data_IF_468423943991
#
_entry.id   IF_468423943991
#
_cell.length_a   1.000
_cell.length_b   1.000
_cell.length_c   1.000
_cell.angle_alpha   90.00
_cell.angle_beta   90.00
_cell.angle_gamma   90.00
#
_symmetry.space_group_name_H-M   'P 1'
#
loop_
_entity.id
_entity.type
_entity.pdbx_description
1 polymer ?
#
# COMPACT_ATOMS: atom_id res chain seq x y z
N UNK A 1 43.02 20.73 46.71
CA UNK A 1 41.90 21.05 46.38
C UNK A 1 41.33 22.04 44.41
N UNK A 2 40.88 20.96 44.16
CA UNK A 2 39.97 21.42 42.53
C UNK A 2 38.90 20.35 42.40
N UNK A 3 38.25 21.03 42.42
CA UNK A 3 36.67 20.72 41.53
C UNK A 3 36.58 20.22 40.30
N UNK A 4 35.96 19.32 39.98
CA UNK A 4 35.65 18.68 38.70
C UNK A 4 34.02 18.48 38.93
N UNK A 5 33.06 19.55 38.41
CA UNK A 5 31.75 19.61 38.61
C UNK A 5 31.71 18.71 37.04
N UNK A 6 31.38 17.54 36.71
CA UNK A 6 30.64 17.61 35.45
C UNK A 6 28.82 16.92 35.86
N UNK A 7 28.15 17.61 35.18
CA UNK A 7 27.18 17.35 34.84
C UNK A 7 26.63 16.95 33.57
N UNK A 8 26.50 15.62 34.36
CA UNK A 8 25.61 14.57 32.87
C UNK A 8 24.15 14.76 32.82
N UNK A 9 24.55 15.77 31.33
CA UNK A 9 23.00 15.69 30.01
C UNK A 9 22.99 14.30 30.42
N UNK A 10 21.60 13.31 30.53
CA UNK A 10 20.92 12.44 30.40
C UNK A 10 19.81 12.74 28.99
N UNK A 11 20.27 12.54 27.60
CA UNK A 11 19.45 12.75 26.80
C UNK A 11 17.59 11.78 26.92
N UNK A 12 16.58 12.61 26.68
CA UNK A 12 15.57 11.94 26.39
C UNK A 12 15.68 11.53 25.21
N UNK A 13 15.62 10.16 25.30
CA UNK A 13 15.29 9.49 24.00
C UNK A 13 13.98 9.54 23.15
N UNK A 14 13.68 10.72 22.35
CA UNK A 14 12.39 10.41 21.99
C UNK A 14 12.51 8.88 21.25
N UNK A 15 11.96 8.01 21.96
CA UNK A 15 11.32 6.81 20.98
C UNK A 15 10.19 7.46 19.92
N UNK A 16 10.63 8.22 18.77
CA UNK A 16 9.93 8.08 17.89
C UNK A 16 9.54 6.38 17.43
N UNK A 17 8.82 5.72 17.30
CA UNK A 17 7.86 4.45 16.79
C UNK A 17 8.24 4.90 15.78
N UNK A 18 9.67 4.30 14.97
CA UNK A 18 9.23 4.63 13.36
C UNK A 18 8.10 3.79 12.89
N UNK A 19 7.25 4.34 12.30
CA UNK A 19 6.05 3.67 11.78
C UNK A 19 6.40 2.86 10.81
N UNK A 20 6.06 1.35 11.20
CA UNK A 20 6.56 0.19 10.53
C UNK A 20 6.08 0.21 9.14
N UNK A 21 6.72 0.16 8.34
CA UNK A 21 6.66 0.26 6.72
C UNK A 21 5.87 -0.51 6.07
N UNK A 22 5.14 -0.70 5.06
CA UNK A 22 4.04 -1.49 4.70
C UNK A 22 5.44 -1.89 3.82
N UNK A 23 4.94 -3.98 4.19
CA UNK A 23 5.82 -4.92 3.39
C UNK A 23 4.68 -5.75 2.55
N UNK A 24 5.35 -6.14 1.26
CA UNK A 24 4.84 -7.05 0.65
C UNK A 24 5.27 -8.22 0.23
N UNK A 25 4.32 -9.58 0.58
CA UNK A 25 4.95 -10.83 0.33
C UNK A 25 4.24 -10.94 -1.09
N UNK A 26 5.20 -11.37 -2.20
CA UNK A 26 4.24 -11.82 -3.23
C UNK A 26 4.59 -13.56 -3.09
N UNK A 27 3.64 -14.19 -3.61
CA UNK A 27 3.68 -15.83 -3.91
C UNK A 27 3.52 -16.38 -5.22
N UNK A 28 3.94 -17.34 -5.74
CA UNK A 28 3.14 -18.06 -7.05
C UNK A 28 2.70 -18.92 -6.34
N UNK A 29 1.45 -18.68 -6.46
CA UNK A 29 0.39 -19.31 -6.28
C UNK A 29 -0.16 -20.73 -7.31
N UNK A 30 -0.71 -21.65 -7.41
CA UNK A 30 -1.25 -22.48 -8.34
C UNK A 30 -2.60 -22.97 -8.32
N UNK A 31 -3.37 -21.73 -8.48
CA UNK A 31 -4.89 -21.80 -8.36
C UNK A 31 -5.62 -22.64 -9.54
N UNK A 32 -5.08 -22.71 -10.66
CA UNK A 32 -5.32 -22.87 -12.51
C UNK A 32 -3.96 -24.05 -12.63
N UNK A 33 -4.55 -24.93 -13.24
CA UNK A 33 -3.75 -25.73 -14.11
C UNK A 33 -2.65 -25.46 -14.85
N UNK A 34 -3.18 -23.88 -15.44
CA UNK A 34 -2.58 -23.50 -16.78
C UNK A 34 -1.47 -22.90 -16.59
N UNK A 35 -1.32 -21.96 -15.65
CA UNK A 35 -0.21 -21.13 -15.25
C UNK A 35 0.15 -20.63 -13.64
N UNK A 36 1.80 -20.70 -13.20
CA UNK A 36 1.34 -19.93 -12.06
C UNK A 36 0.64 -18.56 -12.06
N UNK A 37 0.20 -18.48 -10.87
CA UNK A 37 -0.70 -17.11 -10.80
C UNK A 37 -0.17 -16.46 -9.48
N UNK A 38 -0.22 -15.30 -9.59
CA UNK A 38 1.24 -14.39 -8.28
C UNK A 38 -0.22 -13.90 -7.78
N UNK A 39 -0.20 -13.34 -6.61
CA UNK A 39 -0.73 -12.92 -5.43
C UNK A 39 0.03 -12.31 -4.46
N UNK A 40 -0.35 -11.12 -3.80
CA UNK A 40 0.23 -10.00 -2.95
C UNK A 40 -0.41 -10.41 -1.49
N UNK A 41 0.24 -10.05 -0.47
CA UNK A 41 0.02 -9.87 0.63
C UNK A 41 0.98 -8.91 1.46
N UNK A 42 0.12 -7.35 1.38
CA UNK A 42 0.33 -6.69 1.73
C UNK A 42 0.48 -5.90 3.03
N UNK A 43 1.16 -6.10 3.87
CA UNK A 43 1.19 -5.48 5.58
C UNK A 43 1.60 -4.63 6.07
N UNK A 44 0.79 -3.98 6.98
CA UNK A 44 1.81 -3.11 7.94
C UNK A 44 1.78 -3.74 9.60
N UNK A 45 2.67 -4.36 10.10
CA UNK A 45 3.01 -4.58 11.61
C UNK A 45 2.36 -3.39 12.74
N UNK A 46 2.69 -2.55 12.39
CA UNK A 46 1.67 -1.71 13.51
C UNK A 46 0.87 -1.26 13.33
N UNK A 47 -0.23 -1.65 12.78
CA UNK A 47 -1.33 -1.51 12.86
C UNK A 47 -2.27 -3.23 12.96
N UNK A 48 -1.29 -4.31 12.28
CA UNK A 48 -1.73 -5.85 12.52
C UNK A 48 -2.85 -6.08 11.49
N UNK A 49 -2.42 -5.15 10.41
CA UNK A 49 -3.84 -5.34 9.33
C UNK A 49 -2.64 -5.57 7.83
N UNK A 50 -3.84 -6.25 7.10
CA UNK A 50 -3.08 -6.76 5.87
C UNK A 50 -4.09 -6.97 4.55
N UNK A 51 -3.93 -6.49 3.46
CA UNK A 51 -4.84 -6.82 2.10
C UNK A 51 -4.34 -7.59 1.02
N UNK A 52 -4.83 -8.78 1.56
CA UNK A 52 -4.42 -9.74 0.19
C UNK A 52 -5.31 -9.27 -1.26
N UNK A 53 -4.42 -9.29 -2.23
CA UNK A 53 -4.44 -9.35 -3.64
C UNK A 53 -4.80 -10.55 -4.42
N UNK A 54 -5.45 -10.44 -5.27
CA UNK A 54 -5.63 -12.22 -5.72
C UNK A 54 -5.59 -11.49 -7.33
N UNK A 55 -5.04 -12.68 -7.93
CA UNK A 55 -4.65 -12.54 -9.63
C UNK A 55 -5.94 -12.47 -10.45
N UNK A 56 -7.18 -12.23 -10.02
CA UNK A 56 -8.05 -11.64 -10.34
C UNK A 56 -8.40 -10.20 -10.24
N UNK A 57 -7.92 -10.00 -9.83
CA UNK A 57 -8.19 -8.11 -8.61
C UNK A 57 -8.75 -7.81 -7.83
N UNK A 58 -9.52 -8.75 -7.06
CA UNK A 58 -10.06 -8.61 -5.82
C UNK A 58 -9.12 -8.26 -4.50
N UNK A 59 -9.69 -8.09 -3.95
CA UNK A 59 -8.94 -6.92 -2.70
C UNK A 59 -10.05 -7.60 -1.14
N UNK A 60 -8.83 -8.12 -0.34
CA UNK A 60 -9.63 -8.84 0.71
C UNK A 60 -8.80 -8.24 1.70
N UNK A 61 -9.53 -7.59 2.87
CA UNK A 61 -8.84 -7.23 4.31
C UNK A 61 -9.03 -8.10 5.21
N UNK A 62 -7.82 -8.42 5.64
CA UNK A 62 -7.14 -9.68 7.01
C UNK A 62 -6.60 -8.81 8.07
N UNK A 63 -6.49 -9.55 8.71
CA UNK A 63 -5.87 -9.74 10.06
C UNK A 63 -4.52 -9.91 10.74
N UNK A 64 -3.08 -9.27 11.10
CA UNK A 64 -1.59 -10.33 11.06
C UNK A 64 -2.31 -11.07 12.33
N UNK A 65 -2.54 -11.84 13.27
CA UNK A 65 -3.10 -12.56 14.19
C UNK A 65 -1.83 -12.93 15.43
N UNK A 66 -0.83 -13.44 14.58
CA UNK A 66 0.90 -13.54 15.14
C UNK A 66 1.47 -12.99 14.45
N UNK A 67 3.19 -12.57 15.12
CA UNK A 67 3.99 -12.35 14.67
C UNK A 67 5.30 -12.71 15.60
N UNK A 68 6.60 -13.32 14.51
CA UNK A 68 7.48 -13.87 15.13
C UNK A 68 8.91 -13.36 14.29
N UNK A 69 9.90 -13.79 14.63
CA UNK A 69 11.06 -13.71 13.53
C UNK A 69 11.17 -14.84 12.47
N UNK A 70 10.18 -15.79 12.69
CA UNK A 70 10.31 -17.16 11.88
C UNK A 70 8.99 -17.09 11.25
N UNK A 71 7.60 -16.03 11.77
CA UNK A 71 6.81 -16.59 10.77
C UNK A 71 5.59 -15.20 10.90
N UNK A 72 4.96 -15.12 10.09
CA UNK A 72 3.83 -14.11 10.23
C UNK A 72 2.36 -15.05 10.35
N UNK A 73 1.57 -15.20 11.47
CA UNK A 73 -0.11 -15.75 11.02
C UNK A 73 -1.03 -14.72 10.48
N UNK A 74 -1.60 -14.88 9.89
CA UNK A 74 -2.23 -14.30 8.85
C UNK A 74 -4.14 -15.00 9.32
N UNK A 75 -4.89 -13.92 9.47
CA UNK A 75 -7.02 -14.10 9.32
C UNK A 75 -7.62 -13.22 8.02
N UNK A 76 -7.60 -13.93 6.75
CA UNK A 76 -8.16 -13.63 5.80
C UNK A 76 -9.57 -13.46 6.21
N UNK A 77 -10.58 -12.38 5.85
CA UNK A 77 -11.72 -12.71 5.69
C UNK A 77 -12.41 -12.91 4.44
N UNK A 78 -13.23 -13.85 4.30
CA UNK A 78 -13.81 -14.56 2.66
C UNK A 78 -14.95 -14.66 2.72
N UNK A 79 -15.85 -14.48 1.88
CA UNK A 79 -17.11 -15.42 1.33
C UNK A 79 -16.93 -16.76 2.37
N UNK A 80 -17.68 -16.96 3.23
CA UNK A 80 -17.59 -18.23 4.25
C UNK A 80 -16.20 -18.61 5.27
N UNK A 81 -16.44 -17.54 5.72
CA UNK A 81 -15.89 -17.16 7.11
C UNK A 81 -14.49 -16.22 7.14
N UNK A 82 -13.53 -17.23 7.63
CA UNK A 82 -12.06 -16.73 8.32
C UNK A 82 -11.16 -18.03 7.73
N UNK A 83 -10.30 -17.20 7.03
CA UNK A 83 -9.36 -18.75 6.31
C UNK A 83 -8.14 -18.08 7.10
N UNK A 84 -7.38 -19.05 8.15
CA UNK A 84 -6.36 -18.60 8.42
C UNK A 84 -4.89 -18.79 7.56
N UNK A 85 -4.01 -18.40 7.73
CA UNK A 85 -2.60 -18.49 6.96
C UNK A 85 -1.84 -18.17 7.55
N UNK A 86 -0.48 -19.35 6.88
CA UNK A 86 1.18 -18.30 7.87
C UNK A 86 1.85 -18.15 6.45
N UNK A 87 2.58 -17.09 6.85
CA UNK A 87 4.46 -17.00 6.13
C UNK A 87 5.84 -17.44 6.63
N UNK A 88 6.06 -18.33 6.74
CA UNK A 88 7.31 -18.76 7.24
C UNK A 88 8.03 -17.98 6.43
N UNK A 89 8.87 -17.34 7.21
CA UNK A 89 10.35 -16.01 6.92
C UNK A 89 11.43 -16.88 6.38
N UNK A 90 11.60 -17.62 6.97
CA UNK A 90 13.06 -18.51 6.83
C UNK A 90 13.47 -19.53 4.98
N UNK A 91 11.86 -19.71 5.29
CA UNK A 91 11.70 -20.66 4.13
C UNK A 91 11.05 -19.50 2.61
N UNK A 92 10.92 -18.75 3.15
CA UNK A 92 10.10 -17.58 2.36
C UNK A 92 8.72 -18.04 1.38
N UNK A 93 7.46 -19.21 2.51
CA UNK A 93 6.88 -20.19 2.12
C UNK A 93 5.65 -19.65 2.83
N UNK A 94 4.50 -19.35 1.67
CA UNK A 94 2.99 -19.39 2.42
C UNK A 94 2.31 -20.73 2.08
N UNK A 95 1.83 -21.01 3.58
CA UNK A 95 1.24 -22.07 4.22
C UNK A 95 -0.18 -21.79 4.19
N UNK A 96 -1.52 -22.00 2.92
CA UNK A 96 -2.70 -22.08 2.78
C UNK A 96 -3.36 -23.44 3.50
N UNK A 97 -3.53 -23.71 4.61
CA UNK A 97 -4.33 -24.84 6.07
C UNK A 97 -5.21 -25.11 4.24
N UNK A 98 -5.23 -26.63 4.39
CA UNK A 98 -5.98 -26.99 3.50
C UNK A 98 -7.97 -27.63 4.44
N UNK A 99 -8.31 -27.52 3.91
CA UNK A 99 -9.81 -27.96 4.69
C UNK A 99 -9.67 -29.24 5.58
N UNK A 100 -10.18 -29.99 6.51
CA UNK A 100 -9.75 -30.90 7.35
C UNK A 100 -10.23 -32.30 6.14
N UNK A 101 -9.74 -33.16 5.67
CA UNK A 101 -9.62 -33.95 4.68
C UNK A 101 -11.17 -34.61 4.83
N UNK A 102 -11.69 -34.93 5.97
CA UNK A 102 -13.62 -34.72 5.83
C UNK A 102 -14.34 -33.89 5.46
N UNK A 103 -14.22 -33.11 4.86
CA UNK A 103 -15.26 -32.38 4.62
C UNK A 103 -15.31 -31.58 2.80
N UNK A 104 -13.91 -31.45 2.70
CA UNK A 104 -13.61 -31.55 1.07
C UNK A 104 -12.08 -31.51 0.58
N UNK A 105 -11.81 -32.31 0.60
CA UNK A 105 -10.45 -32.74 0.10
C UNK A 105 -9.60 -31.53 0.09
N UNK A 106 -9.59 -30.74 0.42
CA UNK A 106 -8.57 -29.42 -0.15
C UNK A 106 -6.99 -30.01 0.93
N UNK A 107 -6.24 -30.58 -0.07
CA UNK A 107 -4.11 -30.37 0.57
C UNK A 107 -4.12 -29.23 0.72
N UNK A 108 -3.19 -28.86 2.02
CA UNK A 108 -2.90 -27.87 2.25
C UNK A 108 -1.97 -27.76 1.16
N UNK A 109 -1.80 -25.97 0.87
CA UNK A 109 -1.19 -25.66 -0.29
C UNK A 109 0.14 -24.92 0.25
N UNK A 110 1.25 -25.00 -0.18
CA UNK A 110 2.62 -23.92 -0.13
C UNK A 110 3.18 -23.69 -1.47
N UNK A 111 3.19 -22.41 -1.17
CA UNK A 111 3.60 -20.88 -2.24
C UNK A 111 5.08 -21.06 -2.08
N UNK A 112 5.51 -20.82 -3.20
CA UNK A 112 7.00 -20.18 -3.01
C UNK A 112 7.03 -18.80 -3.08
N UNK A 113 7.22 -17.71 -2.08
CA UNK A 113 7.27 -16.45 -2.19
C UNK A 113 8.46 -15.91 -2.10
N UNK A 114 8.43 -14.44 -2.15
CA UNK A 114 9.65 -12.90 -1.56
C UNK A 114 8.86 -12.09 -1.00
N UNK A 115 9.54 -11.81 0.17
CA UNK A 115 9.29 -10.18 0.62
C UNK A 115 9.90 -9.33 -0.68
N UNK A 116 8.72 -8.18 -0.89
CA UNK A 116 9.11 -7.28 -2.01
C UNK A 116 9.01 -5.72 -1.29
N UNK A 117 9.36 -5.21 -1.75
CA UNK A 117 8.60 -4.08 -1.11
C UNK A 117 6.81 -3.48 -1.42
N UNK A 118 6.58 -2.79 -0.15
CA UNK A 118 4.95 -2.60 -0.61
C UNK A 118 4.47 -2.29 -2.00
N UNK A 119 3.79 -3.45 -1.95
CA UNK A 119 2.97 -3.02 -3.60
C UNK A 119 1.46 -1.92 -2.72
N UNK A 120 1.42 -1.08 -3.74
CA UNK A 120 0.47 0.07 -3.59
C UNK A 120 -0.56 -0.17 -4.87
N UNK A 121 -2.33 0.48 -4.92
CA UNK A 121 -3.30 0.30 -5.25
C UNK A 121 -3.02 0.16 -7.01
N UNK A 122 -1.89 0.42 -7.32
CA UNK A 122 -1.79 0.46 -8.96
C UNK A 122 -1.67 -0.92 -9.39
N UNK A 123 -1.49 -1.73 -8.96
CA UNK A 123 -1.50 -3.32 -9.71
C UNK A 123 -3.29 -3.40 -10.04
N UNK A 124 -4.42 -2.82 -8.85
CA UNK A 124 -5.61 -2.99 -8.84
C UNK A 124 -6.53 -1.83 -10.10
N UNK A 125 -5.75 -0.76 -10.18
CA UNK A 125 -6.33 0.63 -11.33
C UNK A 125 -5.91 0.41 -12.61
N UNK A 126 -4.69 -0.47 -12.88
CA UNK A 126 -4.35 -0.92 -13.95
C UNK A 126 -5.57 -1.76 -15.04
N UNK A 127 -5.73 -1.10 -15.62
CA UNK A 127 -7.43 -1.45 -16.43
C UNK A 127 -7.65 -3.02 -16.65
N UNK A 128 -8.98 -4.09 -16.34
CA UNK A 128 -9.18 -5.15 -16.63
C UNK A 128 -8.43 -5.55 -17.69
N UNK A 129 -7.63 -5.65 -17.98
CA UNK A 129 -6.75 -6.35 -18.56
C UNK A 129 -6.64 -7.87 -18.24
N UNK A 130 -6.22 -8.94 -19.10
CA UNK A 130 -6.43 -10.16 -17.91
C UNK A 130 -4.92 -10.16 -17.83
N UNK A 131 -4.53 -10.30 -16.15
CA UNK A 131 -3.82 -10.78 -15.80
C UNK A 131 -2.79 -11.57 -16.92
N UNK A 132 -1.63 -10.70 -17.07
CA UNK A 132 -0.22 -10.90 -17.47
C UNK A 132 0.76 -11.51 -16.79
N UNK A 133 0.98 -12.78 -16.86
CA UNK A 133 1.93 -13.57 -15.78
C UNK A 133 3.63 -13.00 -16.30
N UNK A 134 3.83 -12.60 -17.12
CA UNK A 134 5.02 -12.09 -18.17
C UNK A 134 5.44 -10.62 -17.14
N UNK A 135 4.21 -9.63 -17.47
CA UNK A 135 4.50 -8.39 -16.34
C UNK A 135 4.95 -8.58 -15.18
N UNK A 136 6.47 -8.44 -15.03
CA UNK A 136 7.35 -8.30 -14.23
C UNK A 136 7.68 -6.54 -13.79
N UNK A 137 6.67 -6.16 -13.41
CA UNK A 137 6.63 -4.39 -14.06
C UNK A 137 7.70 -4.08 -12.89
N UNK A 138 9.15 -3.37 -13.17
CA UNK A 138 9.66 -2.57 -12.44
C UNK A 138 9.00 -1.42 -11.49
N UNK A 139 8.26 -2.19 -10.32
CA UNK A 139 7.82 -1.06 -9.36
C UNK A 139 8.42 -0.18 -9.18
N UNK A 140 8.68 1.14 -9.66
CA UNK A 140 9.35 2.44 -9.55
C UNK A 140 8.05 3.38 -8.74
N UNK A 141 7.57 2.71 -7.71
CA UNK A 141 6.55 3.27 -6.80
C UNK A 141 6.83 4.05 -5.32
N UNK A 142 6.39 5.21 -5.07
CA UNK A 142 6.46 6.47 -4.16
C UNK A 142 5.29 6.89 -3.60
N UNK A 143 5.24 7.47 -2.27
CA UNK A 143 3.96 7.34 -2.14
C UNK A 143 4.72 9.35 -1.44
N UNK A 144 3.43 9.82 -1.33
CA UNK A 144 3.50 11.47 -1.01
C UNK A 144 2.04 11.39 0.27
N UNK A 145 2.94 11.90 1.50
CA UNK A 145 1.67 11.91 2.77
C UNK A 145 1.98 13.34 2.82
N UNK A 146 0.41 13.91 2.83
CA UNK A 146 0.12 15.44 2.60
C UNK A 146 -0.85 16.27 3.82
N UNK A 147 -0.52 17.20 4.51
CA UNK A 147 -1.40 17.57 5.11
C UNK A 147 -2.35 18.54 4.56
N UNK A 148 -3.33 18.29 4.47
CA UNK A 148 -4.72 18.78 4.07
C UNK A 148 -5.40 20.11 4.84
N UNK A 149 -6.27 20.97 4.71
CA UNK A 149 -7.18 21.29 5.35
C UNK A 149 -8.18 20.62 5.72
N UNK A 150 -8.86 19.67 5.58
CA UNK A 150 -9.42 18.70 6.00
C UNK A 150 -8.76 17.10 6.22
N UNK A 151 -7.74 17.41 6.73
CA UNK A 151 -6.95 16.00 7.37
C UNK A 151 -5.68 15.75 6.29
N UNK A 152 -5.05 14.67 6.76
CA UNK A 152 -3.86 13.90 6.23
C UNK A 152 -4.40 13.45 4.58
N UNK A 153 -4.04 13.17 3.83
CA UNK A 153 -4.14 12.11 2.31
C UNK A 153 -2.77 12.22 2.11
N UNK A 154 -2.81 10.79 1.11
CA UNK A 154 -1.71 9.95 0.68
C UNK A 154 -1.90 10.31 -1.18
N UNK A 155 -0.98 10.23 -1.96
CA UNK A 155 -0.36 10.31 -3.08
C UNK A 155 0.46 9.01 -3.30
N UNK A 156 0.01 7.62 -4.17
CA UNK A 156 1.05 6.98 -4.81
C UNK A 156 1.06 7.47 -6.31
N UNK A 157 2.71 7.10 -6.58
CA UNK A 157 2.53 7.12 -7.94
C UNK A 157 3.50 6.08 -8.57
N UNK A 158 3.42 5.74 -9.24
CA UNK A 158 4.21 4.57 -9.75
C UNK A 158 4.88 5.20 -11.19
N UNK A 159 6.13 5.24 -11.52
CA UNK A 159 6.85 6.49 -12.10
C UNK A 159 7.08 4.98 -13.29
N UNK A 160 7.62 3.86 -13.55
CA UNK A 160 6.85 2.99 -14.59
C UNK A 160 6.23 2.67 -15.47
N UNK A 161 4.95 2.48 -14.52
CA UNK A 161 3.58 2.42 -14.98
C UNK A 161 2.54 3.40 -15.19
N UNK A 162 3.07 4.65 -14.83
CA UNK A 162 2.71 6.06 -15.31
C UNK A 162 1.44 6.24 -14.40
N UNK A 163 0.91 5.30 -13.82
CA UNK A 163 -0.21 5.10 -12.81
C UNK A 163 -0.14 6.12 -11.40
N UNK A 164 -1.08 6.96 -10.76
CA UNK A 164 -1.42 7.70 -9.84
C UNK A 164 -2.76 7.30 -9.06
N UNK A 165 -2.52 7.10 -7.86
CA UNK A 165 -3.80 7.22 -6.73
C UNK A 165 -3.97 8.20 -5.86
N UNK A 166 -4.61 8.64 -6.00
CA UNK A 166 -5.22 9.75 -4.52
C UNK A 166 -5.90 9.17 -3.84
N UNK A 167 -5.81 9.49 -2.12
CA UNK A 167 -6.59 8.91 -1.13
C UNK A 167 -6.67 9.72 -0.18
N UNK A 168 -7.69 10.06 0.13
CA UNK A 168 -8.20 11.64 1.44
C UNK A 168 -8.77 10.82 1.83
N UNK A 169 -8.57 11.50 3.45
CA UNK A 169 -9.41 10.82 4.74
C UNK A 169 -10.55 11.20 4.77
N UNK A 170 -10.75 12.79 4.13
CA UNK A 170 -11.87 13.61 4.37
C UNK A 170 -13.31 12.24 3.84
N UNK A 171 -13.06 11.58 2.50
CA UNK A 171 -14.07 11.26 1.39
C UNK A 171 -14.43 9.76 1.53
N UNK A 172 -13.17 8.72 2.43
CA UNK A 172 -12.92 8.00 2.05
C UNK A 172 -13.16 7.17 0.70
N UNK A 173 -12.47 7.84 -0.71
CA UNK A 173 -12.57 8.16 -1.67
C UNK A 173 -10.99 7.90 -2.47
N UNK A 174 -10.98 6.78 -3.26
CA UNK A 174 -9.98 6.68 -4.07
C UNK A 174 -9.84 6.93 -5.31
N UNK A 175 -8.71 7.75 -5.82
CA UNK A 175 -8.87 8.26 -7.11
C UNK A 175 -8.25 7.61 -8.11
N UNK A 176 -8.33 7.30 -9.09
CA UNK A 176 -7.37 7.42 -9.91
C UNK A 176 -7.17 7.88 -10.97
N UNK A 177 -5.29 7.96 -11.70
CA UNK A 177 -4.86 8.74 -12.50
C UNK A 177 -4.01 8.29 -13.11
N UNK A 178 -3.28 9.13 -13.94
CA UNK A 178 -1.93 9.02 -14.56
C UNK A 178 -1.08 10.19 -14.13
N UNK A 179 0.62 9.80 -14.27
CA UNK A 179 1.56 10.59 -14.80
C UNK A 179 1.42 11.46 -15.77
N UNK A 180 1.20 12.77 -16.22
CA UNK A 180 1.00 13.26 -17.82
C UNK A 180 2.74 14.10 -18.06
N UNK A 181 3.53 13.65 -17.33
CA UNK A 181 4.61 14.28 -17.62
C UNK A 181 5.35 14.04 -16.33
N UNK A 182 7.05 14.61 -16.20
CA UNK A 182 7.97 14.39 -15.75
C UNK A 182 9.58 15.35 -16.39
N UNK A 183 9.42 16.29 -15.44
CA UNK A 183 10.62 17.12 -15.84
C UNK A 183 11.53 17.37 -14.83
N UNK A 184 12.80 17.70 -14.83
CA UNK A 184 13.55 18.37 -13.98
C UNK A 184 13.35 18.20 -12.49
N UNK A 185 12.94 16.74 -11.65
CA UNK A 185 12.54 16.81 -10.11
C UNK A 185 10.72 17.55 -10.16
N UNK A 186 10.08 17.47 -11.09
CA UNK A 186 8.86 18.10 -11.01
C UNK A 186 8.14 17.02 -11.83
N UNK A 187 7.10 16.21 -11.40
CA UNK A 187 5.83 15.58 -11.48
C UNK A 187 4.58 15.94 -11.98
N UNK A 188 4.15 15.90 -12.59
CA UNK A 188 2.95 16.42 -13.27
C UNK A 188 2.15 15.23 -13.57
N UNK A 189 0.90 15.25 -12.71
CA UNK A 189 -0.11 14.31 -12.46
C UNK A 189 -1.97 14.76 -12.94
N UNK A 190 -2.76 13.67 -12.95
CA UNK A 190 -3.57 13.61 -13.18
C UNK A 190 -4.27 12.69 -12.71
N UNK A 191 -5.69 13.31 -11.42
CA UNK A 191 -6.62 12.21 -10.81
C UNK A 191 -7.94 12.58 -10.94
N UNK A 192 -8.58 11.53 -11.40
CA UNK A 192 -10.32 11.10 -11.68
C UNK A 192 -10.90 12.12 -10.33
N UNK A 193 -12.02 13.16 -10.78
CA UNK A 193 -12.97 14.13 -9.34
C UNK A 193 -14.17 13.68 -9.81
N UNK A 194 -14.75 13.54 -9.55
CA UNK A 194 -16.48 13.39 -9.68
C UNK A 194 -17.05 15.34 -9.46
N UNK A 195 -17.23 16.10 -10.43
CA UNK A 195 -17.28 15.65 -12.21
C UNK A 195 -16.01 16.29 -12.88
N UNK A 196 -14.96 16.81 -12.23
CA UNK A 196 -14.13 17.41 -12.71
C UNK A 196 -12.92 16.50 -12.21
N UNK A 197 -11.73 16.32 -13.17
CA UNK A 197 -10.53 16.10 -13.11
C UNK A 197 -9.42 17.12 -12.49
N UNK A 198 -8.53 16.83 -11.21
CA UNK A 198 -7.76 17.27 -10.81
C UNK A 198 -6.35 17.61 -11.17
N UNK A 199 -5.55 18.39 -12.10
CA UNK A 199 -4.56 18.20 -12.15
C UNK A 199 -3.36 18.60 -10.96
N UNK A 200 -2.29 18.18 -10.56
CA UNK A 200 -1.47 18.25 -9.68
C UNK A 200 -0.18 18.20 -10.25
N UNK A 201 0.67 18.92 -9.56
CA UNK A 201 2.34 19.36 -9.65
C UNK A 201 2.80 19.18 -8.38
N UNK A 202 4.00 17.91 -8.41
CA UNK A 202 4.98 17.78 -7.33
C UNK A 202 6.49 17.85 -8.03
N UNK A 203 6.78 19.04 -7.02
CA UNK A 203 8.03 19.16 -7.14
C UNK A 203 9.14 19.16 -5.74
N UNK A 204 9.59 17.91 -5.83
CA UNK A 204 10.54 16.86 -5.09
C UNK A 204 11.47 18.17 -4.93
N UNK A 205 11.97 19.39 -5.00
CA UNK A 205 13.22 19.76 -4.30
C UNK A 205 12.79 20.53 -3.58
N UNK A 206 11.78 21.16 -3.56
CA UNK A 206 10.30 21.95 -2.92
C UNK A 206 9.93 21.28 -1.40
N UNK A 207 9.49 19.83 -1.85
CA UNK A 207 8.30 19.00 -1.32
C UNK A 207 7.16 19.71 -1.49
N UNK A 208 6.28 20.03 -2.26
CA UNK A 208 5.35 20.98 -2.74
C UNK A 208 4.49 20.10 -3.32
N UNK A 209 3.52 20.14 -3.34
CA UNK A 209 2.00 19.51 -3.67
C UNK A 209 1.20 20.65 -3.94
N UNK A 210 1.47 20.64 -5.84
CA UNK A 210 0.38 21.81 -5.90
C UNK A 210 -0.91 21.11 -6.69
N UNK A 211 -2.08 21.65 -5.95
CA UNK A 211 -3.30 21.05 -7.15
C UNK A 211 -3.61 22.61 -7.96
N UNK A 212 -3.79 22.16 -8.61
CA UNK A 212 -4.00 23.49 -10.08
C UNK A 212 -5.62 23.45 -10.30
N UNK A 213 -5.81 24.99 -9.49
CA UNK A 213 -7.02 25.59 -9.52
C UNK A 213 -7.65 25.87 -11.37
N UNK A 214 -8.74 26.02 -11.28
CA UNK A 214 -9.07 26.78 -12.35
C UNK A 214 -9.11 28.02 -12.53
N UNK A 215 -8.67 28.33 -13.39
CA UNK A 215 -9.15 30.29 -13.51
C UNK A 215 -10.25 30.71 -13.35
N UNK A 216 -10.62 31.44 -12.67
CA UNK A 216 -12.15 32.12 -12.66
C UNK A 216 -13.12 31.70 -11.68
N UNK A 217 -12.45 30.35 -11.31
CA UNK A 217 -13.59 29.70 -10.54
C UNK A 217 -12.99 29.28 -8.99
N UNK A 218 -13.66 30.60 -8.18
CA UNK A 218 -13.38 30.34 -6.53
C UNK A 218 -13.50 29.55 -5.83
N UNK A 219 -14.19 28.18 -5.97
CA UNK A 219 -14.58 26.91 -5.76
C UNK A 219 -13.37 25.86 -5.97
N UNK A 220 -12.22 25.97 -7.09
CA UNK A 220 -11.20 25.46 -7.12
C UNK A 220 -10.16 26.70 -7.36
N UNK A 221 -9.06 27.07 -5.92
CA UNK A 221 -8.23 27.98 -6.30
C UNK A 221 -6.90 27.27 -6.14
N UNK A 222 -5.90 27.36 -6.84
CA UNK A 222 -4.86 26.60 -6.62
C UNK A 222 -4.48 26.91 -5.54
N UNK A 223 -3.93 25.79 -4.59
CA UNK A 223 -3.60 25.56 -3.43
C UNK A 223 -2.47 24.54 -3.55
N UNK A 224 -1.41 24.74 -2.31
CA UNK A 224 -0.01 24.39 -2.13
C UNK A 224 0.18 23.52 -0.99
N UNK A 225 0.51 22.04 -0.92
CA UNK A 225 0.52 22.07 0.28
C UNK A 225 1.91 21.28 0.28
N UNK A 226 2.89 20.94 1.68
CA UNK A 226 3.87 20.83 2.26
C UNK A 226 3.35 18.83 2.21
N UNK A 227 4.38 17.83 1.85
CA UNK A 227 4.26 17.01 1.80
C UNK A 227 5.44 15.92 1.82
N UNK A 228 5.48 14.95 2.32
CA UNK A 228 6.75 14.61 2.70
C UNK A 228 7.18 12.77 1.92
N UNK A 229 8.16 12.74 1.02
CA UNK A 229 8.03 11.13 0.39
C UNK A 229 7.98 10.43 1.16
N UNK A 230 7.26 9.34 1.25
CA UNK A 230 7.47 7.93 1.86
C UNK A 230 7.13 6.90 0.94
N UNK A 231 7.08 5.92 1.62
CA UNK A 231 7.28 4.53 0.80
C UNK A 231 5.56 4.19 0.42
N UNK A 232 6.04 3.55 -0.65
CA UNK A 232 4.01 2.81 -1.15
C UNK A 232 3.04 2.39 0.03
N UNK A 233 2.26 3.59 0.72
CA UNK A 233 1.19 3.19 1.19
C UNK A 233 0.24 3.08 1.17
N UNK A 234 -0.65 3.21 -0.14
CA UNK A 234 -2.33 3.25 -0.34
C UNK A 234 -2.83 1.93 0.45
N UNK A 235 -3.07 0.85 -0.04
CA UNK A 235 -3.82 -0.28 0.46
C UNK A 235 -4.45 0.08 1.90
N UNK A 236 -3.70 0.23 2.84
CA UNK A 236 -3.27 -0.09 4.03
C UNK A 236 -4.27 1.29 4.92
N UNK A 237 -4.62 2.47 4.27
CA UNK A 237 -5.36 3.50 5.04
C UNK A 237 -7.00 3.52 4.81
N UNK A 238 -7.28 2.74 4.01
CA UNK A 238 -8.44 2.93 3.47
C UNK A 238 -9.35 0.94 4.03
N UNK A 239 -8.17 0.51 5.29
CA UNK A 239 -8.67 -0.74 5.54
C UNK A 239 -9.84 -0.85 6.34
N UNK A 240 -10.42 0.03 6.89
CA UNK A 240 -11.24 0.52 7.73
C UNK A 240 -12.86 0.33 6.66
N UNK A 241 -12.46 1.08 5.66
CA UNK A 241 -13.40 0.53 4.38
C UNK A 241 -13.90 -0.59 4.02
N UNK A 242 -12.55 -0.85 3.54
CA UNK A 242 -12.68 -2.48 3.00
C UNK A 242 -12.92 -3.55 3.96
N UNK A 243 -12.94 -3.29 5.07
CA UNK A 243 -13.61 -4.08 6.38
C UNK A 243 -15.11 -4.24 6.57
N UNK A 244 -15.70 -2.90 6.29
CA UNK A 244 -17.09 -2.40 6.34
C UNK A 244 -17.49 -2.96 4.92
N UNK A 245 -17.50 -3.11 3.85
CA UNK A 245 -17.52 -3.88 2.65
C UNK A 245 -17.98 -5.27 2.41
N UNK A 246 -18.49 -5.81 3.82
CA UNK A 246 -19.26 -6.98 4.01
C UNK A 246 -20.53 -7.04 5.07
#
# INVERSE_FOLDING_TARGET
>A
MRRFTLSLFMVLACILQAEAEPTSIRCDGQYYQQQPQRYFVTYDLGTNHFVFENPGGNKLPGEIIAVSDAQLDFSLRADGGRILFSFDRKRNAMTWPGMPANELARSLLQHSCTEVPGRTMLSAFYRPEPFDPKRLDPVDAFSLTCTGEMGAYFVTLDRATRIVVLETYAAGQTMSGEITGTDDGVMKFAVAGRPDRFDLVWDERKRLLTWIGVAGNQSRPTKTHECAVTKPRSIMEGYSSLARWR
#
